data_IF_919750850530
#
_entry.id   IF_919750850530
#
_cell.length_a   1.000
_cell.length_b   1.000
_cell.length_c   1.000
_cell.angle_alpha   90.00
_cell.angle_beta   90.00
_cell.angle_gamma   90.00
#
_symmetry.space_group_name_H-M   'P 1'
#
loop_
_entity.id
_entity.type
_entity.pdbx_description
1 polymer ?
#
# COMPACT_ATOMS: atom_id res chain seq x y z
N UNK A 1 -7.50 -17.82 5.23
CA UNK A 1 -6.74 -17.40 6.01
C UNK A 1 -6.96 -15.60 6.56
N UNK A 2 -6.70 -15.42 7.64
CA UNK A 2 -7.05 -14.04 8.49
C UNK A 2 -5.66 -13.73 7.92
N UNK A 3 -5.90 -12.21 7.60
CA UNK A 3 -4.84 -11.30 7.32
C UNK A 3 -4.17 -10.78 8.48
N UNK A 4 -2.92 -11.13 8.63
CA UNK A 4 -2.11 -10.56 9.63
C UNK A 4 -2.20 -9.37 9.74
N UNK A 5 -2.38 -8.16 10.43
CA UNK A 5 -1.69 -6.69 10.46
C UNK A 5 -0.24 -6.73 10.00
N UNK A 6 0.73 -7.69 10.33
CA UNK A 6 2.11 -8.00 10.16
C UNK A 6 2.00 -8.09 8.69
N UNK A 7 1.06 -8.90 8.34
CA UNK A 7 1.03 -9.01 6.40
C UNK A 7 1.15 -8.14 5.31
N UNK A 8 0.13 -6.72 6.58
CA UNK A 8 -0.52 -5.58 5.62
C UNK A 8 0.52 -4.67 5.49
N UNK A 9 1.43 -4.15 7.32
CA UNK A 9 2.64 -3.62 7.45
C UNK A 9 3.99 -4.23 6.12
N UNK A 10 3.88 -5.54 5.84
CA UNK A 10 5.16 -5.69 5.06
C UNK A 10 4.45 -5.33 3.00
N UNK A 11 3.29 -5.50 3.42
CA UNK A 11 2.53 -5.45 1.98
C UNK A 11 2.84 -3.55 1.80
N UNK A 12 2.74 -2.81 2.74
CA UNK A 12 3.00 -1.95 2.23
C UNK A 12 4.50 -1.03 2.13
N UNK A 13 5.38 -1.75 2.93
CA UNK A 13 7.13 -1.48 2.63
C UNK A 13 7.00 -1.31 1.44
N UNK A 14 7.02 -3.15 0.49
CA UNK A 14 7.02 -3.82 -0.59
C UNK A 14 6.52 -2.64 -1.41
N UNK A 15 5.17 -1.91 -1.39
CA UNK A 15 5.09 -1.00 -2.01
C UNK A 15 5.51 0.12 -2.14
N UNK A 16 6.06 1.05 -1.26
CA UNK A 16 6.55 1.73 -1.14
C UNK A 16 8.35 1.31 -1.84
N UNK A 17 8.36 0.50 -1.62
CA UNK A 17 10.14 0.58 -2.49
C UNK A 17 9.81 0.23 -3.73
N UNK A 18 8.57 -0.28 -4.54
CA UNK A 18 8.17 -0.19 -5.75
C UNK A 18 7.89 0.75 -6.07
N UNK A 19 7.13 2.06 -5.29
CA UNK A 19 6.84 3.28 -6.25
C UNK A 19 8.21 4.05 -6.19
N UNK A 20 9.48 3.77 -5.56
CA UNK A 20 10.42 4.44 -5.82
C UNK A 20 11.35 3.86 -7.36
N UNK A 21 10.68 2.53 -6.95
CA UNK A 21 11.53 2.01 -8.41
C UNK A 21 11.00 2.52 -9.62
N UNK A 22 9.76 2.99 -9.85
CA UNK A 22 8.93 3.78 -10.78
C UNK A 22 9.49 5.15 -11.13
N UNK A 23 10.17 5.47 -11.91
CA UNK A 23 10.86 6.50 -12.16
C UNK A 23 10.52 6.99 -13.82
N UNK A 24 9.68 6.67 -14.55
CA UNK A 24 9.41 6.88 -15.86
C UNK A 24 8.39 7.71 -16.02
N UNK A 25 7.71 8.56 -17.04
CA UNK A 25 6.75 9.21 -17.13
C UNK A 25 5.70 8.61 -17.33
N UNK A 26 5.78 7.62 -18.15
CA UNK A 26 4.87 6.35 -18.33
C UNK A 26 4.19 5.62 -16.95
N UNK A 27 4.80 5.80 -16.28
CA UNK A 27 4.71 4.87 -15.13
C UNK A 27 3.88 5.74 -13.49
N UNK A 28 3.80 7.00 -13.98
CA UNK A 28 3.25 8.09 -13.17
C UNK A 28 1.65 7.96 -12.67
N UNK A 29 0.98 7.01 -13.84
CA UNK A 29 -0.37 6.67 -13.77
C UNK A 29 0.03 5.75 -12.41
N UNK A 30 0.66 3.90 -12.75
CA UNK A 30 0.39 3.39 -11.92
C UNK A 30 1.18 3.97 -9.76
N UNK A 31 2.23 4.71 -10.37
CA UNK A 31 2.71 5.61 -9.14
C UNK A 31 1.43 5.96 -8.25
N UNK A 32 0.31 6.77 -9.19
CA UNK A 32 -0.53 7.43 -8.42
C UNK A 32 -1.37 6.27 -7.76
N UNK A 33 -2.27 5.36 -8.88
CA UNK A 33 -2.49 4.49 -8.64
C UNK A 33 -2.00 3.53 -6.90
N UNK A 34 -0.52 3.06 -7.23
CA UNK A 34 -0.31 2.34 -5.94
C UNK A 34 -0.13 2.92 -4.71
N UNK A 35 -0.03 4.55 -4.85
CA UNK A 35 -0.40 5.49 -3.71
C UNK A 35 -1.57 5.71 -3.17
N UNK A 36 -2.55 5.58 -4.03
CA UNK A 36 -3.89 5.36 -3.42
C UNK A 36 -4.26 3.92 -2.70
N UNK A 37 -3.73 3.08 -3.46
CA UNK A 37 -4.30 1.27 -2.61
C UNK A 37 -3.08 1.92 -1.64
N UNK A 38 -2.02 2.32 -0.88
CA UNK A 38 -1.64 2.63 0.22
C UNK A 38 -2.07 3.02 1.03
N UNK A 39 -3.12 4.50 0.52
CA UNK A 39 -3.67 5.40 0.92
C UNK A 39 -4.96 4.83 2.12
N UNK A 40 -5.45 3.54 1.33
CA UNK A 40 -6.69 3.23 1.85
C UNK A 40 -5.89 2.39 3.05
N UNK A 41 -4.74 1.34 2.68
CA UNK A 41 -3.79 0.34 3.34
C UNK A 41 -3.84 1.43 5.04
N UNK A 42 -3.62 2.35 5.03
CA UNK A 42 -3.04 3.63 5.95
C UNK A 42 -4.69 4.24 6.73
N UNK A 43 -5.34 3.84 6.20
CA UNK A 43 -6.61 4.64 6.73
C UNK A 43 -7.09 3.64 8.21
N UNK A 44 -7.69 4.65 8.97
CA UNK A 44 -8.01 4.23 10.16
C UNK A 44 -9.04 3.14 9.84
N UNK A 45 -9.96 3.45 9.38
CA UNK A 45 -11.39 2.50 8.94
C UNK A 45 -10.30 0.93 8.45
N UNK A 46 -9.38 0.76 7.68
CA UNK A 46 -9.47 0.01 7.12
C UNK A 46 -8.20 -1.33 8.19
N UNK A 47 -7.45 -0.01 8.94
CA UNK A 47 -6.70 -0.86 10.29
C UNK A 47 -7.75 -1.16 11.06
N UNK A 48 -8.98 -0.64 11.35
CA UNK A 48 -9.87 -1.25 12.34
C UNK A 48 -10.84 -2.09 11.85
N UNK A 49 -10.73 -2.38 10.39
CA UNK A 49 -11.32 -3.60 9.92
C UNK A 49 -10.46 -5.05 9.82
N UNK A 50 -9.05 -4.66 9.60
CA UNK A 50 -7.98 -5.82 10.29
C UNK A 50 -8.16 -6.03 11.87
N UNK A 51 -8.81 -5.69 12.60
CA UNK A 51 -9.05 -5.99 14.07
C UNK A 51 -8.19 -5.54 15.19
N UNK A 52 -8.01 -4.24 14.53
CA UNK A 52 -7.71 -3.06 16.06
C UNK A 52 -8.61 -3.36 16.83
#
# INVERSE_FOLDING_TARGET
MPVKKTDTDRALSLLEEYCKKLRKPEEQLLKNAVKKVMGIFKSSLFQALLGC
#
